data_IF_114593334779
#
_entry.id   IF_114593334779
#
_cell.length_a   1.000
_cell.length_b   1.000
_cell.length_c   1.000
_cell.angle_alpha   90.00
_cell.angle_beta   90.00
_cell.angle_gamma   90.00
#
_symmetry.space_group_name_H-M   'P 1'
#
loop_
_entity.id
_entity.type
_entity.pdbx_description
1 polymer ?
#
# COMPACT_ATOMS: atom_id res chain seq x y z
N UNK A 1 -28.82 19.14 10.26
CA UNK A 1 -27.40 19.42 10.59
C UNK A 1 -26.23 18.88 9.87
N UNK A 2 -25.82 19.64 9.53
CA UNK A 2 -24.53 19.66 8.56
C UNK A 2 -23.67 19.58 9.55
N UNK A 3 -22.91 18.18 9.44
CA UNK A 3 -21.55 17.54 10.33
C UNK A 3 -20.56 18.36 9.43
N UNK A 4 -19.91 19.41 10.10
CA UNK A 4 -18.82 19.55 9.27
C UNK A 4 -17.74 17.87 8.86
N UNK A 5 -17.57 18.52 7.89
CA UNK A 5 -16.99 17.01 6.98
C UNK A 5 -15.27 16.87 7.59
N UNK A 6 -15.30 16.48 8.66
CA UNK A 6 -13.83 16.03 8.80
C UNK A 6 -13.51 15.27 8.02
N UNK A 7 -11.86 16.40 7.54
CA UNK A 7 -11.21 16.28 6.50
C UNK A 7 -10.54 14.73 6.49
N UNK A 8 -10.80 13.63 5.87
CA UNK A 8 -10.13 12.81 6.10
C UNK A 8 -8.92 12.42 5.66
N UNK A 9 -8.33 12.41 6.45
CA UNK A 9 -6.68 12.83 6.36
C UNK A 9 -5.88 11.64 5.09
N UNK A 10 -6.67 10.19 4.82
CA UNK A 10 -6.19 9.46 3.99
C UNK A 10 -7.32 10.30 2.53
N UNK A 11 -7.97 10.61 2.47
CA UNK A 11 -8.78 11.09 1.62
C UNK A 11 -7.87 12.36 0.94
N UNK A 12 -7.43 13.16 1.76
CA UNK A 12 -6.45 13.92 1.29
C UNK A 12 -4.82 13.49 0.71
N UNK A 13 -4.06 12.73 1.35
CA UNK A 13 -3.57 11.61 0.80
C UNK A 13 -3.58 11.32 -0.31
N UNK A 14 -5.11 10.42 -0.93
CA UNK A 14 -5.14 9.67 -2.14
C UNK A 14 -5.58 10.70 -2.94
N UNK A 15 -5.83 11.98 -2.74
CA UNK A 15 -6.54 13.27 -3.33
C UNK A 15 -4.79 13.89 -3.99
N UNK A 16 -3.84 14.13 -3.52
CA UNK A 16 -2.51 14.90 -3.43
C UNK A 16 -1.73 13.23 -4.81
N UNK A 17 -1.74 12.63 -3.98
CA UNK A 17 -1.32 11.62 -5.17
C UNK A 17 -1.94 11.03 -6.42
N UNK A 18 -3.27 11.38 -6.55
CA UNK A 18 -3.95 11.36 -7.97
C UNK A 18 -3.44 12.37 -8.68
N UNK A 19 -3.28 13.56 -7.76
CA UNK A 19 -2.73 14.86 -9.30
C UNK A 19 -1.27 14.35 -9.29
N UNK A 20 -0.40 13.28 -8.73
CA UNK A 20 1.25 13.26 -9.22
C UNK A 20 0.89 12.16 -10.67
N UNK A 21 0.52 11.14 -10.14
CA UNK A 21 0.16 10.08 -10.58
C UNK A 21 -0.93 9.34 -10.57
N UNK A 22 -2.46 9.38 -11.43
CA UNK A 22 -3.38 8.55 -11.33
C UNK A 22 -3.03 6.81 -11.15
N UNK A 23 -2.24 6.18 -11.63
CA UNK A 23 -2.20 5.07 -11.71
C UNK A 23 -1.79 4.64 -10.41
N UNK A 24 -0.57 5.17 -9.79
CA UNK A 24 -0.02 4.59 -8.17
C UNK A 24 -1.42 4.76 -7.09
N UNK A 25 -2.10 5.54 -7.25
CA UNK A 25 -2.90 5.76 -6.28
C UNK A 25 -4.19 4.70 -6.83
N UNK A 26 -4.48 4.61 -7.81
CA UNK A 26 -5.69 3.74 -8.34
C UNK A 26 -5.05 2.15 -7.86
N UNK A 27 -3.94 2.11 -8.30
CA UNK A 27 -2.84 0.45 -7.87
C UNK A 27 -3.08 0.82 -6.34
N UNK A 28 -2.67 1.13 -5.73
CA UNK A 28 -2.65 1.23 -3.99
C UNK A 28 -4.18 0.89 -3.50
N UNK A 29 -5.04 1.44 -4.20
CA UNK A 29 -6.54 1.51 -3.41
C UNK A 29 -6.74 0.14 -3.81
N UNK A 30 -6.72 -0.42 -4.99
CA UNK A 30 -7.09 -1.86 -5.38
C UNK A 30 -6.21 -2.89 -4.41
N UNK A 31 -4.82 -2.75 -4.29
CA UNK A 31 -3.96 -3.62 -3.56
C UNK A 31 -4.23 -3.47 -1.87
N UNK A 32 -4.73 -2.49 -1.62
CA UNK A 32 -5.91 -2.12 0.03
C UNK A 32 -6.85 -2.88 -0.30
N UNK A 33 -7.82 -2.31 -1.11
CA UNK A 33 -8.98 -3.32 -1.03
C UNK A 33 -8.65 -4.86 -1.31
N UNK A 34 -7.90 -5.54 -2.02
CA UNK A 34 -7.86 -6.85 -1.44
C UNK A 34 -7.18 -7.06 -0.68
N UNK A 35 -6.78 -6.68 0.71
CA UNK A 35 -6.33 -6.62 1.58
C UNK A 35 -6.77 -6.32 2.91
N UNK A 36 -8.05 -5.59 2.17
CA UNK A 36 -8.61 -5.16 3.37
C UNK A 36 -10.15 -6.81 3.41
N UNK A 37 -10.42 -7.09 1.94
CA UNK A 37 -11.18 -7.99 1.96
C UNK A 37 -10.59 -9.31 2.70
N UNK A 38 -9.24 -9.81 2.49
CA UNK A 38 -9.27 -10.82 2.70
C UNK A 38 -9.13 -10.94 4.61
N UNK A 39 -9.21 -10.08 4.80
CA UNK A 39 -8.80 -9.67 6.35
C UNK A 39 -10.15 -9.67 7.60
N UNK A 40 -10.98 -9.19 6.63
CA UNK A 40 -12.28 -9.17 7.28
C UNK A 40 -12.88 -9.99 7.99
N UNK A 41 -12.61 -11.21 8.33
CA UNK A 41 -13.26 -12.56 8.68
C UNK A 41 -12.23 -12.92 9.53
N UNK A 42 -11.30 -12.80 9.35
CA UNK A 42 -9.42 -13.52 10.06
C UNK A 42 -9.82 -12.81 11.49
N UNK A 43 -9.92 -13.74 12.45
CA UNK A 43 -9.45 -12.89 14.21
C UNK A 43 -7.60 -13.27 14.38
N UNK A 44 -6.55 -13.84 13.07
CA UNK A 44 -5.15 -13.06 13.36
C UNK A 44 -4.55 -11.70 13.44
N UNK A 45 -5.65 -10.77 13.29
CA UNK A 45 -5.22 -9.65 13.35
C UNK A 45 -6.04 -8.81 14.10
N UNK A 46 -6.12 -7.92 15.20
CA UNK A 46 -7.01 -7.04 15.71
C UNK A 46 -7.40 -5.69 14.47
N UNK A 47 -8.37 -5.47 15.14
CA UNK A 47 -9.34 -3.95 13.62
C UNK A 47 -8.31 -3.06 13.47
N UNK A 48 -7.04 -2.51 14.76
CA UNK A 48 -5.83 -1.80 14.21
C UNK A 48 -5.27 -2.50 13.31
N UNK A 49 -4.50 -3.47 13.58
CA UNK A 49 -3.61 -4.22 12.81
C UNK A 49 -3.84 -4.15 11.27
N UNK A 50 -5.43 -4.62 11.61
CA UNK A 50 -6.13 -4.87 9.67
C UNK A 50 -6.10 -3.14 8.78
N UNK A 51 -6.47 -2.66 9.98
CA UNK A 51 -6.22 -1.23 9.36
C UNK A 51 -4.74 -0.60 8.84
N UNK A 52 -4.14 -0.90 9.50
CA UNK A 52 -2.29 -0.87 9.72
C UNK A 52 -1.79 -1.58 8.25
N UNK A 53 -2.64 -2.93 8.03
CA UNK A 53 -2.02 -3.46 7.01
C UNK A 53 -2.87 -2.85 5.64
N UNK A 54 -4.25 -2.91 5.65
CA UNK A 54 -4.48 -1.75 4.43
C UNK A 54 -4.35 -0.17 4.29
N UNK A 55 -3.43 0.18 5.15
CA UNK A 55 -2.95 1.55 4.92
C UNK A 55 -1.67 1.60 4.44
N UNK A 56 -0.61 0.05 4.87
CA UNK A 56 0.19 -0.16 4.33
C UNK A 56 0.13 -0.97 2.52
N UNK A 57 -0.82 -1.78 2.43
CA UNK A 57 -1.36 -2.13 1.06
C UNK A 57 -1.16 -0.67 0.18
N UNK A 58 -2.14 0.37 0.61
CA UNK A 58 -2.62 1.49 0.07
C UNK A 58 -1.39 2.68 -0.42
N UNK A 59 -0.21 2.36 0.67
CA UNK A 59 0.86 3.24 0.71
C UNK A 59 2.40 2.56 0.48
N UNK A 60 2.23 1.17 -0.13
CA UNK A 60 3.63 0.02 -0.27
C UNK A 60 4.45 0.72 -1.07
N UNK A 61 4.05 1.57 -2.09
CA UNK A 61 4.71 2.23 -3.12
C UNK A 61 5.22 3.07 -3.33
N UNK A 62 4.80 4.37 -1.81
CA UNK A 62 4.73 5.67 -1.61
C UNK A 62 6.60 6.01 -2.06
N UNK A 63 7.61 4.83 -1.89
CA UNK A 63 8.73 5.63 -2.44
C UNK A 63 9.06 5.22 -4.16
N UNK A 64 8.07 5.08 -4.71
CA UNK A 64 8.34 5.35 -6.27
C UNK A 64 8.01 6.91 -6.73
N UNK A 65 9.32 7.37 -6.81
CA UNK A 65 9.53 8.73 -7.22
C UNK A 65 9.50 9.89 -8.50
N UNK A 66 10.12 8.54 -9.19
CA UNK A 66 10.18 8.64 -11.04
C UNK A 66 9.13 8.11 -12.06
N UNK A 67 8.99 8.63 -12.36
CA UNK A 67 8.00 8.38 -13.49
C UNK A 67 8.42 6.78 -14.53
N UNK A 68 10.00 6.59 -14.55
CA UNK A 68 10.30 5.70 -15.05
C UNK A 68 9.69 4.67 -14.08
N UNK A 69 10.28 4.79 -12.81
CA UNK A 69 10.31 3.76 -11.85
C UNK A 69 8.53 3.53 -11.78
N UNK A 70 7.37 4.03 -11.74
CA UNK A 70 6.15 3.89 -11.88
C UNK A 70 5.94 2.69 -12.93
N UNK A 71 6.00 3.06 -13.96
CA UNK A 71 6.44 2.61 -15.29
C UNK A 71 6.67 0.88 -15.30
N UNK A 72 7.96 1.13 -14.04
CA UNK A 72 8.42 -0.24 -14.00
C UNK A 72 7.79 -0.78 -12.99
N UNK A 73 7.25 -0.64 -12.18
CA UNK A 73 6.55 -0.87 -11.04
C UNK A 73 5.55 -1.82 -11.43
N UNK A 74 4.58 -0.74 -12.32
CA UNK A 74 3.28 -1.32 -13.38
C UNK A 74 3.22 -2.28 -13.91
N UNK A 75 5.17 -2.60 -14.00
CA UNK A 75 4.92 -3.86 -15.34
C UNK A 75 5.64 -5.07 -14.71
N UNK A 76 5.03 -6.42 -15.65
CA UNK A 76 5.44 -7.38 -14.89
C UNK A 76 6.90 -7.73 -14.77
N UNK A 77 7.60 -6.97 -14.96
CA UNK A 77 8.81 -7.08 -15.11
C UNK A 77 9.79 -6.32 -13.74
N UNK A 78 10.48 -7.87 -12.61
CA UNK A 78 10.50 -7.60 -11.49
C UNK A 78 12.17 -7.36 -10.92
N UNK A 79 13.02 -7.37 -12.07
CA UNK A 79 14.05 -6.91 -11.84
C UNK A 79 14.52 -5.56 -10.92
N UNK A 80 14.02 -4.68 -11.26
CA UNK A 80 14.49 -2.98 -10.72
C UNK A 80 13.56 -2.57 -9.61
N UNK A 81 12.92 -3.56 -8.74
CA UNK A 81 11.86 -2.77 -7.88
C UNK A 81 12.56 -2.57 -6.83
N UNK A 82 13.84 -2.82 -6.52
CA UNK A 82 14.93 -2.34 -4.90
C UNK A 82 14.66 -1.09 -4.64
N UNK A 83 14.74 -0.06 -5.46
CA UNK A 83 14.71 1.98 -5.23
C UNK A 83 13.63 1.78 -4.50
N UNK A 84 12.47 1.86 -5.07
CA UNK A 84 11.32 2.46 -4.43
C UNK A 84 10.56 2.09 -3.42
N UNK A 85 11.13 0.45 -2.69
CA UNK A 85 11.30 -0.20 -1.36
C UNK A 85 11.92 0.66 -0.63
N UNK A 86 13.89 0.63 -0.99
CA UNK A 86 14.32 0.83 -0.28
C UNK A 86 13.84 3.06 0.30
N UNK A 87 13.05 3.59 -0.82
CA UNK A 87 13.08 5.12 -0.42
C UNK A 87 11.40 4.90 0.46
N UNK A 88 10.84 4.07 0.09
CA UNK A 88 9.43 3.74 0.96
C UNK A 88 9.80 3.80 2.76
N UNK A 89 11.06 2.18 2.60
CA UNK A 89 11.10 1.73 4.07
C UNK A 89 11.73 3.60 4.79
N UNK A 90 12.64 4.01 4.21
CA UNK A 90 12.94 5.01 5.12
C UNK A 90 12.30 6.64 4.98
N UNK A 91 11.10 6.59 4.33
CA UNK A 91 9.94 7.32 4.12
C UNK A 91 8.93 6.85 5.70
N UNK A 92 8.57 5.83 5.86
CA UNK A 92 8.06 4.96 6.52
C UNK A 92 8.34 4.71 8.04
N UNK A 93 9.84 4.84 7.66
CA UNK A 93 10.91 4.87 8.80
C UNK A 93 11.03 5.79 10.10
N UNK A 94 11.12 7.28 8.81
CA UNK A 94 11.56 8.47 9.52
C UNK A 94 10.03 9.11 10.02
N UNK A 95 9.26 9.28 8.94
CA UNK A 95 7.84 10.37 9.04
C UNK A 95 6.38 9.40 9.17
N UNK A 96 6.37 8.12 8.57
CA UNK A 96 5.03 7.54 9.00
C UNK A 96 4.74 6.96 10.07
N UNK A 97 2.99 7.22 10.67
CA UNK A 97 2.93 6.94 11.95
C UNK A 97 3.08 4.88 11.74
N UNK A 98 3.22 4.83 10.85
CA UNK A 98 3.49 3.26 10.47
C UNK A 98 5.05 2.98 10.46
N UNK A 99 5.97 3.42 10.93
CA UNK A 99 6.95 3.06 11.10
C UNK A 99 7.68 1.99 11.52
N UNK A 100 6.58 1.11 12.24
CA UNK A 100 6.83 0.22 13.12
C UNK A 100 7.29 -1.09 11.41
N UNK A 101 6.46 -0.64 10.38
CA UNK A 101 5.96 -1.85 9.67
C UNK A 101 7.39 -1.39 8.58
N UNK A 102 7.87 -0.48 8.73
CA UNK A 102 9.30 0.24 7.49
C UNK A 102 9.63 -1.51 6.91
N UNK A 103 10.18 -2.31 7.16
CA UNK A 103 10.66 -3.33 6.91
C UNK A 103 9.80 -4.10 6.04
N UNK A 104 8.79 -4.19 6.25
CA UNK A 104 7.33 -4.71 5.74
C UNK A 104 7.52 -3.83 4.24
N UNK A 105 7.63 -2.91 4.34
CA UNK A 105 8.18 -2.03 2.88
C UNK A 105 9.06 -2.38 2.19
N UNK A 106 10.11 -2.45 2.97
CA UNK A 106 12.11 -2.51 2.21
C UNK A 106 11.74 -4.33 1.34
N UNK A 107 11.02 -4.88 2.33
CA UNK A 107 10.69 -6.74 1.84
C UNK A 107 9.78 -6.98 1.40
N UNK A 108 8.68 -5.90 0.52
CA UNK A 108 7.25 -6.56 0.33
C UNK A 108 7.26 -7.14 -1.58
N UNK A 109 8.61 -7.32 -2.11
CA UNK A 109 9.04 -7.18 -3.35
C UNK A 109 10.38 -8.81 -3.22
N UNK A 110 9.93 -9.36 -2.05
CA UNK A 110 10.86 -10.72 -1.87
C UNK A 110 10.26 -12.33 -2.04
N UNK A 111 10.46 -12.90 -3.08
CA UNK A 111 10.03 -14.00 -3.10
C UNK A 111 10.02 -15.09 -1.39
N UNK A 112 9.72 -16.26 -1.75
CA UNK A 112 9.66 -16.67 -0.72
C UNK A 112 10.86 -17.21 -0.16
N UNK A 113 11.93 -17.92 -1.05
CA UNK A 113 13.13 -18.33 -0.75
C UNK A 113 13.85 -17.01 -0.12
N UNK A 114 13.81 -15.34 -0.60
CA UNK A 114 14.86 -14.47 -0.13
C UNK A 114 14.39 -14.29 1.32
N UNK A 115 13.25 -14.43 2.08
CA UNK A 115 12.95 -14.37 2.99
C UNK A 115 13.94 -14.98 4.27
N UNK A 116 14.52 -16.00 4.03
CA UNK A 116 15.21 -16.83 4.95
C UNK A 116 16.57 -16.09 5.16
N UNK A 117 17.15 -15.04 3.92
CA UNK A 117 18.23 -14.44 4.31
C UNK A 117 17.91 -12.94 4.66
N UNK A 118 17.06 -12.41 5.05
CA UNK A 118 16.91 -10.97 5.77
C UNK A 118 16.30 -10.59 6.82
N UNK A 119 16.77 -9.58 7.84
CA UNK A 119 16.28 -9.33 8.92
C UNK A 119 15.07 -9.31 9.12
N UNK A 120 13.85 -9.97 8.84
CA UNK A 120 12.80 -9.22 8.89
C UNK A 120 12.19 -10.47 10.09
N UNK A 121 10.82 -10.01 10.90
CA UNK A 121 10.28 -10.76 11.68
C UNK A 121 9.48 -11.96 11.56
N UNK A 122 8.69 -12.71 11.75
CA UNK A 122 7.62 -13.78 11.04
C UNK A 122 6.69 -12.72 11.17
N UNK A 123 6.18 -12.34 11.53
CA UNK A 123 4.84 -11.53 11.25
C UNK A 123 4.98 -10.43 10.54
N UNK A 124 6.04 -9.56 10.59
CA UNK A 124 6.16 -8.50 9.21
C UNK A 124 6.38 -9.44 7.95
N UNK A 125 6.84 -10.49 7.86
CA UNK A 125 7.41 -11.18 6.85
C UNK A 125 5.68 -12.37 6.19
N UNK A 126 5.38 -12.43 7.34
CA UNK A 126 3.89 -12.34 6.69
C UNK A 126 2.85 -11.83 5.98
N UNK A 127 2.93 -10.43 6.64
CA UNK A 127 2.07 -8.98 6.20
C UNK A 127 2.67 -8.86 4.81
N UNK A 128 4.19 -8.60 4.42
CA UNK A 128 5.19 -8.33 3.33
C UNK A 128 4.69 -9.14 2.16
N UNK A 129 4.31 -10.68 2.67
CA UNK A 129 3.79 -11.99 1.48
C UNK A 129 2.68 -11.36 0.96
N UNK A 130 1.31 -10.89 2.12
CA UNK A 130 0.07 -10.46 1.79
C UNK A 130 0.19 -9.20 0.89
N UNK A 131 0.88 -8.43 1.18
CA UNK A 131 1.06 -7.46 0.19
C UNK A 131 1.36 -7.94 -1.26
N UNK A 132 2.77 -8.54 -0.93
CA UNK A 132 3.29 -8.70 -2.54
C UNK A 132 2.21 -9.25 -3.37
N UNK A 133 1.44 -10.64 -3.01
CA UNK A 133 0.61 -11.37 -3.67
C UNK A 133 -0.62 -10.75 -4.18
N UNK A 134 -1.42 -9.37 -2.79
CA UNK A 134 -2.58 -8.47 -3.52
C UNK A 134 -1.59 -7.74 -5.07
N UNK A 135 -0.62 -7.10 -4.57
CA UNK A 135 0.18 -6.13 -5.58
C UNK A 135 0.22 -7.15 -7.05
N UNK A 136 0.22 -8.35 -7.28
CA UNK A 136 0.59 -8.84 -8.62
C UNK A 136 -0.79 -9.60 -8.90
N UNK A 137 -1.50 -9.85 -8.46
CA UNK A 137 -3.24 -9.95 -8.36
C UNK A 137 -3.44 -8.65 -9.36
N UNK A 138 -3.56 -7.39 -8.55
CA UNK A 138 -3.72 -6.43 -9.16
C UNK A 138 -2.87 -5.68 -10.59
N UNK A 139 -1.69 -5.56 -10.74
CA UNK A 139 -1.31 -6.14 -11.98
C UNK A 139 -1.56 -6.79 -12.55
N UNK A 140 -1.54 -8.05 -12.25
CA UNK A 140 -2.10 -9.37 -13.66
C UNK A 140 -3.66 -8.80 -14.22
N UNK A 141 -4.51 -8.02 -13.35
CA UNK A 141 -5.67 -7.51 -13.55
C UNK A 141 -5.96 -6.36 -14.58
N UNK A 142 -4.97 -5.58 -14.20
CA UNK A 142 -4.91 -4.20 -15.00
C UNK A 142 -4.08 -4.51 -16.16
N UNK A 143 -2.95 -5.12 -16.52
CA UNK A 143 -2.53 -5.78 -17.41
C UNK A 143 -3.47 -6.27 -18.63
N UNK A 144 -4.49 -6.54 -18.52
CA UNK A 144 -5.32 -7.79 -19.22
C UNK A 144 -4.42 -9.05 -19.61
N UNK A 145 -3.73 -9.75 -19.19
CA UNK A 145 -3.11 -10.86 -19.03
C UNK A 145 -3.66 -11.68 -19.86
N UNK A 146 -2.92 -12.42 -21.44
CA UNK A 146 -3.98 -13.44 -21.87
C UNK A 146 -4.10 -14.72 -21.05
N UNK A 147 -3.13 -15.09 -20.08
CA UNK A 147 -3.42 -16.04 -19.18
C UNK A 147 -4.29 -15.52 -18.49
N UNK A 148 -5.00 -16.79 -17.75
CA UNK A 148 -6.31 -16.88 -16.77
C UNK A 148 -5.46 -16.58 -15.37
N UNK A 149 -5.44 -16.09 -14.06
CA UNK A 149 -5.43 -15.50 -13.16
C UNK A 149 -5.15 -16.89 -12.43
N UNK A 150 -5.97 -17.86 -11.99
CA UNK A 150 -5.89 -18.77 -11.75
C UNK A 150 -4.51 -19.77 -12.17
N UNK A 151 -4.14 -20.06 -13.43
CA UNK A 151 -2.99 -20.41 -13.60
C UNK A 151 -1.64 -20.11 -13.75
N UNK A 152 -1.68 -18.21 -13.49
CA UNK A 152 -0.68 -17.87 -13.09
C UNK A 152 -0.85 -17.84 -11.63
N UNK A 153 -1.14 -18.14 -10.66
CA UNK A 153 -0.87 -18.04 -9.17
C UNK A 153 -0.21 -19.31 -8.72
N UNK A 154 -1.41 -20.40 -9.63
CA UNK A 154 -0.73 -21.71 -9.23
C UNK A 154 0.80 -22.13 -9.82
N UNK A 155 1.25 -21.47 -11.19
CA UNK A 155 2.67 -21.35 -11.85
C UNK A 155 3.47 -21.00 -10.50
N UNK A 156 3.20 -20.66 -10.06
CA UNK A 156 4.12 -19.71 -9.30
C UNK A 156 4.20 -19.99 -7.78
N UNK A 157 2.85 -20.73 -7.34
CA UNK A 157 2.99 -21.06 -5.89
C UNK A 157 3.67 -22.13 -5.47
N UNK A 158 4.02 -21.61 -4.00
CA UNK A 158 5.40 -22.63 -3.64
C UNK A 158 6.84 -21.57 -4.04
N UNK A 159 6.81 -20.94 -4.66
CA UNK A 159 8.15 -20.50 -5.38
C UNK A 159 8.30 -18.92 -4.60
N UNK A 160 6.74 -17.93 -5.18
CA UNK A 160 6.87 -16.55 -4.96
C UNK A 160 6.21 -16.64 -4.35
N UNK A 161 4.46 -17.34 -3.89
CA UNK A 161 3.19 -17.10 -3.62
C UNK A 161 3.50 -18.32 -2.40
N UNK A 162 3.08 -17.61 -1.17
CA UNK A 162 2.56 -19.49 -0.51
C UNK A 162 1.12 -19.49 -0.92
N UNK A 163 1.23 -20.84 -0.93
CA UNK A 163 0.07 -21.66 -1.22
C UNK A 163 -1.43 -21.58 -0.13
N UNK A 164 -1.00 -21.43 0.88
CA UNK A 164 -1.90 -20.89 1.56
C UNK A 164 -2.63 -19.54 1.49
N UNK A 165 -1.94 -18.60 0.79
CA UNK A 165 -2.37 -17.31 0.79
C UNK A 165 -2.88 -16.69 -0.55
N UNK A 166 -2.28 -17.85 -1.33
CA UNK A 166 -3.21 -17.99 -2.84
C UNK A 166 -4.46 -18.63 -2.52
N UNK A 167 -4.71 -19.74 -1.54
CA UNK A 167 -6.24 -20.64 -1.09
C UNK A 167 -6.91 -19.51 -0.42
N UNK A 168 -6.28 -18.73 0.16
CA UNK A 168 -7.12 -17.81 1.25
C UNK A 168 -7.81 -17.19 0.52
N UNK A 169 -6.81 -15.88 -0.86
CA UNK A 169 -7.71 -15.23 -1.88
C UNK A 169 -8.74 -15.80 -2.45
N UNK A 170 -8.68 -16.82 -3.03
CA UNK A 170 -9.55 -17.53 -3.62
C UNK A 170 -11.00 -18.03 -2.73
N UNK A 171 -10.55 -18.41 -1.68
CA UNK A 171 -11.72 -17.92 -0.76
C UNK A 171 -12.57 -16.92 -0.49
N UNK A 172 -11.88 -15.90 -0.39
CA UNK A 172 -12.21 -14.52 0.16
C UNK A 172 -13.00 -13.60 -1.62
N UNK A 173 -12.19 -14.18 -2.19
CA UNK A 173 -12.79 -13.90 -4.12
C UNK A 173 -14.08 -14.67 -4.13
N UNK A 174 -14.47 -15.83 -3.78
CA UNK A 174 -15.34 -16.45 -4.18
C UNK A 174 -16.66 -15.92 -3.22
N UNK A 175 -16.30 -15.42 -2.10
CA UNK A 175 -17.15 -15.08 -0.94
C UNK A 175 -17.51 -13.22 -1.18
N UNK A 176 -16.70 -12.69 -1.78
CA UNK A 176 -16.83 -11.05 -1.93
C UNK A 176 -16.67 -10.60 -3.29
N UNK A 177 -16.65 -11.47 -4.21
CA UNK A 177 -16.39 -10.80 -5.58
C UNK A 177 -15.66 -9.59 -6.06
N UNK A 178 -14.11 -9.94 -5.70
CA UNK A 178 -13.66 -8.84 -5.28
C UNK A 178 -13.06 -8.61 -7.26
N UNK A 179 -12.50 -9.56 -7.97
CA UNK A 179 -12.51 -8.81 -9.31
C UNK A 179 -13.41 -8.45 -9.75
N UNK A 180 -14.90 -8.79 -9.61
CA UNK A 180 -15.69 -8.28 -10.25
C UNK A 180 -16.11 -6.68 -9.86
N UNK A 181 -16.42 -6.61 -8.51
CA UNK A 181 -15.56 -4.97 -8.12
C UNK A 181 -14.95 -4.60 -8.54
N UNK A 182 -13.53 -4.94 -8.88
CA UNK A 182 -12.42 -4.20 -9.21
C UNK A 182 -12.88 -3.99 -10.47
N UNK A 183 -13.25 -4.56 -11.32
CA UNK A 183 -13.29 -4.35 -13.08
C UNK A 183 -14.61 -3.46 -13.18
N UNK A 184 -15.86 -3.72 -11.89
CA UNK A 184 -16.87 -2.65 -11.91
C UNK A 184 -16.44 -1.16 -11.15
N UNK A 185 -15.49 -1.28 -11.11
CA UNK A 185 -15.31 0.41 -10.07
C UNK A 185 -16.02 0.22 -8.59
N UNK A 186 -16.92 -0.69 -8.64
CA UNK A 186 -17.68 -0.79 -6.96
C UNK A 186 -16.73 -0.75 -5.90
N UNK A 187 -15.34 -1.25 -5.79
CA UNK A 187 -14.51 -1.29 -5.18
C UNK A 187 -14.16 0.23 -4.52
N UNK A 188 -14.53 1.34 -4.92
CA UNK A 188 -14.01 2.53 -4.57
C UNK A 188 -15.02 3.48 -3.63
N UNK A 189 -16.24 2.92 -3.63
CA UNK A 189 -17.17 3.31 -3.00
C UNK A 189 -17.08 2.09 -1.34
N UNK A 190 -16.41 0.97 -1.39
CA UNK A 190 -16.30 -0.14 -0.38
C UNK A 190 -14.72 0.86 0.75
N UNK A 191 -13.77 1.04 -0.28
CA UNK A 191 -12.76 1.27 0.13
C UNK A 191 -13.18 2.91 0.77
N UNK A 192 -13.76 3.84 0.14
CA UNK A 192 -13.80 5.55 0.70
C UNK A 192 -15.11 4.99 2.12
N UNK A 193 -15.90 4.00 2.06
CA UNK A 193 -16.95 3.42 3.33
C UNK A 193 -15.54 3.08 4.38
N UNK A 194 -14.68 1.90 3.81
CA UNK A 194 -14.06 2.04 5.20
C UNK A 194 -13.11 2.41 5.51
N UNK A 195 -12.47 3.81 4.96
CA UNK A 195 -11.82 4.95 5.34
C UNK A 195 -12.62 5.60 6.11
N UNK A 196 -13.98 5.93 6.29
CA UNK A 196 -14.80 6.64 6.67
C UNK A 196 -14.82 5.89 8.16
N UNK A 197 -15.50 4.94 8.20
CA UNK A 197 -15.46 4.51 9.19
C UNK A 197 -14.17 3.88 10.54
N UNK A 198 -13.18 3.93 9.98
CA UNK A 198 -11.68 3.64 10.40
C UNK A 198 -11.23 5.18 10.92
N UNK A 199 -11.92 6.16 10.72
CA UNK A 199 -11.36 7.95 10.78
C UNK A 199 -10.57 7.65 11.92
N UNK A 200 -11.78 7.18 13.14
CA UNK A 200 -11.56 7.25 14.34
C UNK A 200 -9.46 6.51 14.27
N UNK A 201 -9.29 5.83 14.15
CA UNK A 201 -8.22 4.84 14.36
C UNK A 201 -7.09 5.87 13.84
N UNK A 202 -6.91 6.66 12.67
CA UNK A 202 -5.86 7.63 12.37
C UNK A 202 -6.05 9.19 13.20
N UNK A 203 -6.78 9.52 14.42
CA UNK A 203 -7.32 10.99 14.61
C UNK A 203 -5.89 11.37 15.25
N UNK A 204 -5.72 10.96 16.13
CA UNK A 204 -3.85 11.18 16.83
C UNK A 204 -2.81 10.91 15.85
N UNK A 205 -2.84 10.48 14.77
CA UNK A 205 -1.76 10.46 13.69
C UNK A 205 -2.06 11.21 12.44
N UNK A 206 -2.87 11.55 12.48
CA UNK A 206 -3.05 12.57 11.32
C UNK A 206 -1.84 13.22 10.68
N UNK A 207 -1.09 14.46 11.51
CA UNK A 207 0.39 15.24 11.45
C UNK A 207 0.92 14.35 10.76
N UNK A 208 1.29 12.60 11.12
CA UNK A 208 2.37 11.81 10.77
C UNK A 208 1.97 11.79 9.39
N UNK A 209 0.59 11.14 9.04
CA UNK A 209 0.43 10.81 7.59
C UNK A 209 0.61 12.15 6.74
N UNK A 210 0.12 13.34 7.18
CA UNK A 210 0.67 14.71 6.47
C UNK A 210 1.95 14.81 6.10
N UNK A 211 2.75 14.53 7.29
CA UNK A 211 4.18 14.49 7.19
C UNK A 211 4.21 13.48 5.92
N UNK A 212 4.05 12.33 5.87
CA UNK A 212 4.60 11.54 5.06
C UNK A 212 4.21 11.13 3.89
N UNK A 213 3.58 12.27 3.60
CA UNK A 213 2.73 12.63 1.98
C UNK A 213 3.98 13.94 1.66
N UNK A 214 3.88 15.31 2.66
CA UNK A 214 4.56 16.21 2.18
C UNK A 214 6.24 15.74 1.96
N UNK A 215 6.49 14.99 2.49
CA UNK A 215 8.26 14.06 1.88
C UNK A 215 8.39 12.99 0.86
N UNK A 216 7.08 12.63 1.12
CA UNK A 216 6.93 11.51 -0.24
C UNK A 216 7.00 13.00 -1.88
N UNK A 217 6.32 13.62 -1.56
CA UNK A 217 6.28 14.86 -2.35
C UNK A 217 7.13 15.95 -3.24
N UNK A 218 7.99 16.03 -1.78
CA UNK A 218 9.33 16.86 -1.88
C UNK A 218 10.40 15.94 -2.67
N UNK A 219 10.53 14.72 -2.19
CA UNK A 219 11.73 13.38 -2.82
C UNK A 219 11.60 13.21 -4.38
N UNK A 220 10.45 14.05 -5.05
CA UNK A 220 10.51 14.19 -6.38
C UNK A 220 10.93 15.51 -7.26
N UNK A 221 11.27 16.11 -6.41
CA UNK A 221 12.07 17.53 -6.40
C UNK A 221 13.44 17.75 -5.64
N UNK A 222 14.46 17.92 -6.79
CA UNK A 222 15.33 18.10 -5.97
C UNK A 222 15.65 19.65 -5.04
N UNK A 223 14.59 20.07 -5.84
CA UNK A 223 14.45 21.61 -5.03
C UNK A 223 14.02 22.04 -3.71
N UNK A 224 12.66 20.97 -3.40
CA UNK A 224 11.42 21.23 -2.49
C UNK A 224 11.49 20.13 -1.08
N UNK A 225 12.16 19.19 -1.16
CA UNK A 225 12.69 18.65 -0.29
C UNK A 225 13.50 19.57 1.11
N UNK A 226 14.55 20.50 0.40
CA UNK A 226 15.37 21.21 1.84
C UNK A 226 14.10 22.32 2.10
N UNK A 227 12.83 22.87 1.08
CA UNK A 227 12.38 23.99 0.91
C UNK A 227 11.42 23.17 2.59
N UNK A 228 10.69 22.44 2.41
CA UNK A 228 9.70 21.63 3.07
C UNK A 228 10.11 21.86 4.83
N UNK A 229 10.95 21.42 5.04
CA UNK A 229 11.80 21.00 6.27
C UNK A 229 12.36 22.22 7.00
N UNK A 230 13.02 23.21 6.32
CA UNK A 230 12.97 24.50 6.43
C UNK A 230 12.39 25.62 6.89
N UNK A 231 11.13 25.42 6.01
CA UNK A 231 9.28 25.99 6.69
C UNK A 231 8.95 25.33 7.50
N UNK A 232 8.67 24.41 8.38
CA UNK A 232 8.36 23.44 9.64
C UNK A 232 9.56 24.00 10.48
N UNK A 233 10.36 23.99 10.02
CA UNK A 233 11.72 24.41 11.41
C UNK A 233 11.40 26.12 11.36
N UNK A 234 11.25 26.90 10.84
CA UNK A 234 10.85 28.19 10.85
C UNK A 234 8.99 28.45 11.24
N UNK A 235 8.36 28.18 11.18
CA UNK A 235 6.86 27.94 11.39
C UNK A 235 6.91 27.41 13.28
N UNK A 236 7.69 26.55 13.36
CA UNK A 236 7.99 25.83 14.91
C UNK A 236 8.45 27.13 15.48
N UNK A 237 9.39 27.72 14.90
CA UNK A 237 10.14 29.29 15.97
C UNK A 237 9.88 29.86 16.05
N UNK A 238 8.82 30.14 15.60
CA UNK A 238 7.93 31.65 15.19
C UNK A 238 6.53 31.45 16.01
N UNK A 239 6.12 30.37 16.44
CA UNK A 239 4.85 30.07 17.04
C UNK A 239 4.63 30.24 18.64
#
# INVERSE_FOLDING_TARGET
>A
MNRPQLINVVDVICRSFRHLDPRLISHGERVGYILMKMLEETRRYTPQEKHDIFMLGLLHDIGAYKDSEIDTMLSFDTDDSMEHSVFGYLLFKNFSPLSQYADVVLYHHNCNAQYYSVPISNYHRDIAKLIYLADRIDIFCVQNMEEDLYTFLEQYSGRIFYPADIHWFWNTQEKHHILEKMKSLEYREEVSDYIFRHSNLMADQTHKYLRTLTFSLDFRSEYTALHTDYAVHLSNNIA
#
